data_IF_808518248880
#
_entry.id   IF_808518248880
#
_cell.length_a   1.000
_cell.length_b   1.000
_cell.length_c   1.000
_cell.angle_alpha   90.00
_cell.angle_beta   90.00
_cell.angle_gamma   90.00
#
_symmetry.space_group_name_H-M   'P 1'
#
loop_
_entity.id
_entity.type
_entity.pdbx_description
1 polymer ?
#
# COMPACT_ATOMS: atom_id res chain seq x y z
N UNK A 1 8.07 48.48 39.74
CA UNK A 1 8.28 48.45 38.48
C UNK A 1 8.65 47.16 38.08
N UNK A 2 6.89 47.00 36.94
CA UNK A 2 6.62 45.66 36.47
C UNK A 2 7.57 45.58 34.72
N UNK A 3 8.16 44.32 34.71
CA UNK A 3 8.62 44.01 33.46
C UNK A 3 7.41 43.44 32.60
N UNK A 4 7.01 44.44 31.87
CA UNK A 4 5.96 43.97 30.57
C UNK A 4 6.50 42.29 29.87
N UNK A 5 5.46 41.92 29.40
CA UNK A 5 5.80 40.28 28.92
C UNK A 5 6.16 40.59 27.33
N UNK A 6 7.35 39.98 27.15
CA UNK A 6 7.89 40.07 26.40
C UNK A 6 7.80 40.49 24.27
N UNK A 7 8.42 41.95 24.20
CA UNK A 7 7.45 42.66 22.95
C UNK A 7 7.57 41.85 22.02
N UNK A 8 6.56 42.37 20.66
CA UNK A 8 6.14 41.27 19.57
C UNK A 8 7.44 40.67 18.39
N UNK A 9 8.54 41.48 18.69
CA UNK A 9 9.88 40.58 17.85
C UNK A 9 9.49 39.12 18.95
N UNK A 10 9.79 39.37 20.32
CA UNK A 10 10.26 37.78 20.60
C UNK A 10 9.05 36.94 20.40
N UNK A 11 7.64 37.51 20.60
CA UNK A 11 7.03 36.29 19.76
C UNK A 11 6.81 35.90 18.67
N UNK A 12 6.94 37.04 17.61
CA UNK A 12 7.79 36.66 16.45
C UNK A 12 8.66 35.33 16.16
N UNK A 13 9.85 35.58 17.04
CA UNK A 13 10.93 34.51 16.96
C UNK A 13 10.75 33.24 17.09
N UNK A 14 9.84 33.43 18.53
CA UNK A 14 9.44 31.93 19.02
C UNK A 14 8.17 31.80 18.26
N UNK A 15 7.22 32.03 17.33
CA UNK A 15 6.18 31.55 17.07
C UNK A 15 6.95 31.02 15.29
N UNK A 16 7.94 32.24 14.94
CA UNK A 16 8.68 31.18 13.54
C UNK A 16 9.65 30.33 13.79
N UNK A 17 10.68 29.78 15.30
CA UNK A 17 10.99 28.84 15.76
C UNK A 17 9.91 27.81 15.76
N UNK A 18 8.95 27.95 16.51
CA UNK A 18 7.59 26.72 16.74
C UNK A 18 7.03 26.13 15.13
N UNK A 19 6.76 27.08 14.36
CA UNK A 19 6.63 26.80 13.45
C UNK A 19 8.05 26.33 12.21
N UNK A 20 9.47 26.19 12.41
CA UNK A 20 10.31 25.70 12.03
C UNK A 20 10.28 24.21 12.66
N UNK A 21 10.00 23.79 13.74
CA UNK A 21 10.30 22.90 14.77
C UNK A 21 8.98 22.02 13.73
N UNK A 22 7.93 22.53 13.84
CA UNK A 22 6.79 21.56 13.78
C UNK A 22 7.09 21.31 12.11
N UNK A 23 7.55 22.31 11.01
CA UNK A 23 8.11 21.84 9.67
C UNK A 23 8.87 20.82 9.51
N UNK A 24 10.13 20.42 10.80
CA UNK A 24 11.23 19.45 10.70
C UNK A 24 10.88 18.67 11.39
N UNK A 25 10.00 18.69 12.42
CA UNK A 25 9.06 17.40 12.89
C UNK A 25 8.01 16.53 11.65
N UNK A 26 7.90 17.48 11.04
CA UNK A 26 6.39 16.66 10.15
C UNK A 26 7.17 16.22 8.93
N UNK A 27 8.50 16.55 9.01
CA UNK A 27 9.84 16.02 7.53
C UNK A 27 10.24 14.52 8.12
N UNK A 28 10.62 14.67 9.40
CA UNK A 28 11.02 13.36 10.20
C UNK A 28 9.71 12.39 9.94
N UNK A 29 8.65 12.85 10.03
CA UNK A 29 7.28 12.05 10.71
C UNK A 29 6.79 11.14 8.90
N UNK A 30 7.27 12.34 7.29
CA UNK A 30 6.57 11.94 6.76
C UNK A 30 7.89 12.34 5.77
N UNK A 31 8.51 11.22 4.83
CA UNK A 31 9.03 11.15 3.95
C UNK A 31 8.46 11.96 2.72
N UNK A 32 8.51 13.29 2.53
CA UNK A 32 8.29 13.85 1.77
C UNK A 32 8.51 13.96 0.10
N UNK A 33 10.19 13.92 0.35
CA UNK A 33 11.23 14.18 -0.89
C UNK A 33 11.06 12.42 -2.05
N UNK A 34 10.69 11.50 -0.52
CA UNK A 34 10.15 10.21 -1.37
C UNK A 34 8.98 9.87 -1.60
N UNK A 35 8.26 10.70 -1.73
CA UNK A 35 7.24 10.76 -2.27
C UNK A 35 7.18 11.35 -3.42
N UNK A 36 7.41 12.48 -3.59
CA UNK A 36 7.52 13.03 -4.76
C UNK A 36 7.90 12.32 -6.03
N UNK A 37 9.19 11.58 -5.68
CA UNK A 37 10.30 11.13 -6.22
C UNK A 37 9.46 9.54 -6.88
N UNK A 38 8.53 8.96 -6.41
CA UNK A 38 7.47 7.64 -6.91
C UNK A 38 6.63 8.66 -8.12
N UNK A 39 6.88 9.35 -8.42
CA UNK A 39 6.11 10.26 -9.97
C UNK A 39 6.97 10.10 -11.04
N UNK A 40 8.53 9.55 -10.96
CA UNK A 40 9.27 9.63 -11.81
C UNK A 40 9.96 8.03 -11.57
N UNK A 41 9.80 7.94 -10.99
CA UNK A 41 10.96 5.91 -10.83
C UNK A 41 9.89 5.44 -9.63
N UNK A 42 10.27 4.15 -9.71
CA UNK A 42 9.86 3.04 -8.84
C UNK A 42 10.87 3.34 -7.87
N UNK A 43 10.76 3.02 -6.57
CA UNK A 43 12.00 3.24 -5.40
C UNK A 43 12.75 1.84 -6.13
N UNK A 44 13.86 2.41 -5.60
CA UNK A 44 15.02 1.41 -5.61
C UNK A 44 15.09 0.16 -4.60
N UNK A 45 14.68 0.34 -3.53
CA UNK A 45 14.16 -0.48 -2.51
C UNK A 45 12.86 -0.03 -1.83
N UNK A 46 12.81 -0.98 -0.74
CA UNK A 46 11.82 -0.32 0.64
C UNK A 46 12.00 -1.00 1.98
N UNK A 47 11.53 -0.57 3.02
CA UNK A 47 11.86 -0.76 4.47
C UNK A 47 11.40 -2.52 4.72
N UNK A 48 10.20 -2.80 3.95
CA UNK A 48 9.74 -4.34 3.93
C UNK A 48 10.94 -5.57 3.27
N UNK A 49 11.41 -4.58 1.84
CA UNK A 49 12.06 -5.61 1.34
C UNK A 49 13.61 -5.44 2.09
N UNK A 50 14.30 -4.35 2.56
CA UNK A 50 15.31 -4.43 3.39
C UNK A 50 15.23 -4.76 4.82
N UNK A 51 14.41 -5.43 5.16
CA UNK A 51 14.01 -6.17 6.74
C UNK A 51 13.92 -7.40 5.99
N UNK A 52 13.57 -7.64 4.96
CA UNK A 52 13.20 -9.24 4.84
C UNK A 52 14.34 -9.76 4.25
N UNK A 53 15.78 -9.03 3.73
CA UNK A 53 16.76 -9.72 2.81
C UNK A 53 17.47 -9.73 4.54
N UNK A 54 17.59 -8.49 5.11
CA UNK A 54 18.12 -9.10 6.76
C UNK A 54 17.84 -10.10 7.48
N UNK A 55 16.58 -10.31 7.38
CA UNK A 55 16.15 -11.53 8.20
C UNK A 55 16.61 -12.58 7.45
N UNK A 56 16.96 -12.82 6.34
CA UNK A 56 17.09 -13.96 5.64
C UNK A 56 18.86 -14.25 5.36
N UNK A 57 19.42 -13.41 5.80
CA UNK A 57 20.86 -13.48 6.31
C UNK A 57 20.95 -13.97 7.35
N UNK A 58 20.48 -13.00 8.78
CA UNK A 58 20.51 -13.32 10.11
C UNK A 58 20.02 -14.83 10.35
N UNK A 59 19.25 -16.27 9.53
CA UNK A 59 18.91 -16.61 9.23
C UNK A 59 20.02 -17.79 8.19
N UNK A 60 21.11 -17.39 7.74
CA UNK A 60 22.32 -18.16 6.90
C UNK A 60 21.38 -18.13 5.76
N UNK A 61 20.99 -17.76 5.34
CA UNK A 61 20.20 -17.52 3.37
C UNK A 61 20.19 -16.81 3.04
N UNK A 62 20.48 -17.36 1.47
CA UNK A 62 20.43 -16.27 0.41
C UNK A 62 19.72 -14.85 0.81
N UNK A 63 19.99 -13.43 0.67
CA UNK A 63 19.78 -12.44 0.44
C UNK A 63 18.72 -12.00 -0.68
N UNK A 64 18.98 -12.89 -1.06
CA UNK A 64 18.60 -12.38 -3.10
C UNK A 64 17.14 -12.05 -3.30
N UNK A 65 15.99 -11.55 -3.27
CA UNK A 65 15.08 -11.25 -4.43
C UNK A 65 15.08 -11.35 -5.45
N UNK A 66 14.17 -11.93 -5.92
CA UNK A 66 13.26 -11.45 -7.05
C UNK A 66 12.55 -10.11 -7.19
N UNK A 67 12.89 -9.47 -7.63
CA UNK A 67 11.69 -8.11 -7.89
C UNK A 67 12.04 -7.91 -9.18
N UNK A 68 10.81 -7.33 -9.87
CA UNK A 68 10.35 -6.91 -11.39
C UNK A 68 8.90 -5.78 -11.15
N UNK A 69 9.67 -5.07 -11.10
CA UNK A 69 8.64 -3.49 -11.42
C UNK A 69 8.10 -3.38 -12.73
N UNK A 70 7.08 -3.28 -13.15
CA UNK A 70 6.54 -2.96 -14.55
C UNK A 70 5.60 -1.77 -14.31
N UNK A 71 5.47 -1.27 -15.38
CA UNK A 71 4.10 -0.33 -15.38
C UNK A 71 3.04 -0.72 -15.79
N UNK A 72 1.71 0.21 -14.34
CA UNK A 72 0.35 -0.32 -14.95
C UNK A 72 -0.22 -1.11 -15.71
N UNK A 73 0.08 -0.26 -16.70
CA UNK A 73 -0.38 -0.99 -18.45
C UNK A 73 0.17 -2.15 -18.64
N UNK A 74 1.13 -2.84 -17.97
CA UNK A 74 1.98 -4.01 -18.75
C UNK A 74 1.32 -4.81 -17.26
N UNK A 75 0.37 -4.11 -16.81
CA UNK A 75 -0.60 -5.33 -15.22
C UNK A 75 -1.95 -5.61 -16.11
N UNK A 76 -1.97 -6.72 -16.22
CA UNK A 76 -3.48 -7.40 -16.49
C UNK A 76 -4.46 -6.67 -15.86
N UNK A 77 -5.28 -6.39 -16.41
CA UNK A 77 -6.71 -5.93 -15.73
C UNK A 77 -7.37 -6.57 -14.86
N UNK A 78 -7.31 -8.05 -15.19
CA UNK A 78 -7.89 -9.20 -14.23
C UNK A 78 -6.91 -8.69 -13.05
N UNK A 79 -6.15 -8.59 -13.10
CA UNK A 79 -5.16 -8.82 -11.70
C UNK A 79 -5.90 -7.36 -10.60
N UNK A 80 -5.43 -5.95 -11.53
CA UNK A 80 -6.29 -5.17 -11.12
C UNK A 80 -7.36 -5.18 -9.88
N UNK A 81 -8.28 -5.52 -11.11
CA UNK A 81 -9.44 -6.05 -10.12
C UNK A 81 -9.61 -7.46 -9.29
N UNK A 82 -8.69 -7.94 -8.92
CA UNK A 82 -8.80 -9.11 -8.11
C UNK A 82 -8.26 -7.94 -7.17
N UNK A 83 -6.87 -7.62 -7.19
CA UNK A 83 -6.38 -6.41 -5.88
C UNK A 83 -7.42 -5.53 -5.16
N UNK A 84 -7.96 -4.31 -6.46
CA UNK A 84 -8.74 -3.67 -5.54
C UNK A 84 -9.92 -4.72 -4.66
N UNK A 85 -10.73 -5.40 -5.34
CA UNK A 85 -11.73 -6.44 -5.05
C UNK A 85 -11.32 -7.14 -3.38
N UNK A 86 -10.49 -7.25 -3.48
CA UNK A 86 -9.77 -8.05 -2.65
C UNK A 86 -9.18 -6.86 -1.37
N UNK A 87 -8.72 -6.02 -1.10
CA UNK A 87 -7.99 -5.02 -0.57
C UNK A 87 -8.47 -4.09 -0.43
N UNK A 88 -9.55 -3.27 -1.32
CA UNK A 88 -9.60 -1.85 -1.22
C UNK A 88 -10.66 -1.52 -2.28
N UNK A 89 -11.85 -2.33 -2.25
CA UNK A 89 -12.78 -1.90 -3.35
C UNK A 89 -13.36 -0.90 -3.98
N UNK A 90 -12.78 0.77 -2.75
CA UNK A 90 -13.57 2.01 -3.09
C UNK A 90 -11.72 2.49 -3.22
N UNK A 91 -10.85 1.78 -3.51
CA UNK A 91 -10.19 2.71 -3.98
C UNK A 91 -9.64 4.18 -4.33
N UNK A 92 -10.60 3.93 -5.25
CA UNK A 92 -10.65 5.14 -6.58
C UNK A 92 -11.68 6.28 -5.47
N UNK A 93 -12.59 5.93 -4.69
CA UNK A 93 -13.34 7.09 -3.76
C UNK A 93 -12.84 8.00 -2.81
N UNK A 94 -12.20 7.33 -1.98
CA UNK A 94 -11.26 7.67 -0.94
C UNK A 94 -9.76 8.36 -1.18
N UNK A 95 -9.70 9.13 -0.28
CA UNK A 95 -7.92 9.96 -0.41
C UNK A 95 -7.16 9.21 0.67
N UNK A 96 -6.79 8.22 0.76
CA UNK A 96 -5.96 7.66 1.52
C UNK A 96 -6.56 6.70 2.70
N UNK A 97 -7.64 7.02 3.21
CA UNK A 97 -8.02 6.68 4.22
C UNK A 97 -9.88 6.55 4.12
N UNK A 98 -10.48 4.97 3.89
CA UNK A 98 -11.19 4.63 3.49
C UNK A 98 -12.30 4.79 4.84
N UNK A 99 -12.81 5.96 5.41
CA UNK A 99 -13.62 5.69 7.00
C UNK A 99 -14.84 5.50 6.90
N UNK A 100 -15.63 5.08 5.75
CA UNK A 100 -16.63 3.94 5.65
C UNK A 100 -15.96 2.52 6.08
N UNK A 101 -15.09 1.91 5.27
CA UNK A 101 -14.56 0.83 5.77
C UNK A 101 -13.92 1.11 7.17
N UNK A 102 -13.26 1.53 7.90
CA UNK A 102 -12.81 1.86 9.48
C UNK A 102 -14.46 1.45 10.26
N UNK A 103 -15.13 2.12 9.99
CA UNK A 103 -16.55 2.37 10.39
C UNK A 103 -17.37 1.14 10.39
N UNK A 104 -17.09 0.13 9.32
CA UNK A 104 -17.93 -1.01 8.80
C UNK A 104 -17.07 -2.27 9.97
N UNK A 105 -15.46 -1.80 9.83
CA UNK A 105 -14.82 -2.98 10.12
C UNK A 105 -14.73 -2.74 12.10
N UNK A 106 -15.06 -1.61 12.65
CA UNK A 106 -15.10 -1.16 14.15
C UNK A 106 -16.60 -1.92 14.43
N UNK A 107 -17.73 -1.63 13.74
CA UNK A 107 -19.14 -2.19 14.11
C UNK A 107 -18.90 -3.40 14.31
N UNK A 108 -18.46 -4.32 13.04
CA UNK A 108 -18.13 -5.76 13.01
C UNK A 108 -17.63 -6.02 14.39
N UNK A 109 -16.03 -6.10 14.57
CA UNK A 109 -15.19 -6.20 15.12
C UNK A 109 -16.06 -6.03 16.84
N UNK A 110 -16.88 -5.26 17.25
CA UNK A 110 -17.42 -4.66 18.16
C UNK A 110 -18.40 -5.96 18.59
N UNK A 111 -19.47 -6.05 17.10
CA UNK A 111 -20.81 -7.22 17.30
C UNK A 111 -20.33 -8.69 17.47
N UNK A 112 -19.02 -9.04 16.71
CA UNK A 112 -18.25 -10.29 16.90
C UNK A 112 -16.85 -10.58 17.58
N UNK A 113 -16.69 -9.84 19.20
CA UNK A 113 -15.62 -10.24 19.75
C UNK A 113 -15.11 -11.33 19.44
N UNK A 114 -15.39 -12.87 19.66
CA UNK A 114 -14.75 -13.75 19.72
C UNK A 114 -14.52 -14.21 18.04
N UNK A 115 -14.86 -13.25 16.78
CA UNK A 115 -14.12 -13.99 15.66
C UNK A 115 -12.95 -12.92 15.68
N UNK A 116 -12.10 -13.60 14.43
CA UNK A 116 -10.90 -13.03 14.00
C UNK A 116 -11.01 -11.30 13.62
N UNK A 117 -10.30 -10.35 14.05
CA UNK A 117 -10.86 -8.67 13.47
C UNK A 117 -10.53 -8.69 12.38
N UNK A 118 -11.36 -8.00 11.61
CA UNK A 118 -10.96 -7.60 10.55
C UNK A 118 -10.54 -6.09 10.31
N UNK A 119 -9.06 -5.64 9.48
CA UNK A 119 -8.97 -4.06 9.15
C UNK A 119 -9.92 -3.65 8.17
N UNK A 120 -9.50 -2.45 8.10
CA UNK A 120 -9.87 -1.47 7.10
C UNK A 120 -8.39 -0.82 6.39
N UNK A 121 -7.58 -1.20 6.26
CA UNK A 121 -6.16 -0.44 5.50
C UNK A 121 -6.25 -0.44 4.01
N UNK A 122 -6.25 0.65 3.67
CA UNK A 122 -5.98 1.04 2.09
C UNK A 122 -5.21 0.23 1.54
N UNK A 123 -5.05 0.51 0.18
CA UNK A 123 -3.55 0.16 -0.85
C UNK A 123 -2.72 0.98 -0.43
N UNK A 124 -3.37 2.56 -0.24
CA UNK A 124 -1.84 3.35 0.24
C UNK A 124 -1.58 3.54 1.66
N UNK A 125 -2.48 3.42 1.96
CA UNK A 125 -1.61 3.11 3.77
C UNK A 125 -0.77 1.63 3.90
N UNK A 126 -1.09 1.05 2.72
CA UNK A 126 -0.47 -0.62 3.04
C UNK A 126 0.73 -0.27 2.39
N UNK A 127 0.95 0.42 1.38
CA UNK A 127 2.12 0.91 0.22
C UNK A 127 2.88 1.70 0.75
N UNK A 128 2.53 3.00 1.91
CA UNK A 128 3.25 3.85 2.87
C UNK A 128 3.79 3.13 3.99
N UNK A 129 3.15 1.89 4.47
CA UNK A 129 4.04 1.07 5.48
C UNK A 129 5.36 0.20 4.66
N UNK A 130 4.81 0.02 3.31
CA UNK A 130 5.40 -0.76 2.60
C UNK A 130 7.17 -0.19 2.50
N UNK A 131 6.45 1.24 2.07
CA UNK A 131 8.06 1.88 1.41
C UNK A 131 8.66 2.11 3.09
N UNK A 132 8.35 3.06 3.73
CA UNK A 132 9.17 3.47 4.62
C UNK A 132 9.13 3.43 6.23
N UNK A 133 8.14 2.19 6.18
CA UNK A 133 7.39 2.23 7.73
C UNK A 133 8.49 0.60 8.13
N UNK A 134 9.16 0.67 9.79
CA UNK A 134 8.92 -1.22 10.35
C UNK A 134 8.31 -2.31 10.32
N UNK A 135 8.18 -3.06 10.29
CA UNK A 135 7.52 -4.49 10.17
C UNK A 135 6.43 -4.50 11.53
N UNK A 136 6.68 -3.93 12.70
CA UNK A 136 6.55 -3.59 13.87
C UNK A 136 5.16 -3.23 13.98
N UNK A 137 4.18 -3.35 14.78
CA UNK A 137 3.04 -3.05 15.17
C UNK A 137 2.72 -2.20 16.47
N UNK A 138 3.02 -0.80 15.99
CA UNK A 138 2.67 0.28 17.28
C UNK A 138 1.82 0.87 16.90
N UNK A 139 1.03 1.80 17.47
CA UNK A 139 -0.23 2.79 17.27
C UNK A 139 0.51 4.05 17.09
N UNK A 140 1.93 4.45 16.89
CA UNK A 140 2.73 5.44 16.53
C UNK A 140 2.64 5.18 15.08
N UNK A 141 3.82 4.24 14.91
CA UNK A 141 3.70 3.57 13.25
C UNK A 141 1.74 3.81 12.46
N UNK A 142 1.61 3.06 13.19
CA UNK A 142 -0.02 3.31 12.48
C UNK A 142 -0.68 4.80 12.00
N UNK A 143 -0.15 5.67 13.22
CA UNK A 143 -0.45 7.10 12.82
C UNK A 143 0.48 7.96 11.85
N UNK A 144 1.80 7.25 12.02
CA UNK A 144 2.76 7.34 10.85
C UNK A 144 2.19 7.11 9.50
N UNK A 145 2.05 5.99 9.31
CA UNK A 145 1.73 5.55 7.97
C UNK A 145 -0.07 6.00 7.59
N UNK A 146 -1.20 6.74 8.13
CA UNK A 146 -1.77 6.79 8.16
C UNK A 146 -1.66 9.04 6.78
N UNK A 147 -0.52 9.06 8.37
CA UNK A 147 -0.18 10.40 7.41
C UNK A 147 0.81 10.56 6.53
N UNK A 148 1.60 9.61 6.39
CA UNK A 148 2.15 9.04 4.82
C UNK A 148 1.03 9.21 3.85
N UNK A 149 -0.16 8.10 4.01
CA UNK A 149 -0.71 8.33 3.14
C UNK A 149 -1.57 9.13 2.46
N UNK A 150 -1.98 10.44 3.51
CA UNK A 150 -3.01 11.14 3.25
C UNK A 150 -1.94 12.06 2.02
N UNK A 151 -0.38 12.63 2.52
CA UNK A 151 0.16 13.01 1.98
C UNK A 151 0.48 12.49 0.42
N UNK A 152 0.22 11.13 0.36
CA UNK A 152 0.62 10.56 -0.94
C UNK A 152 -0.26 11.01 -2.19
N UNK A 153 -1.70 10.80 -1.44
CA UNK A 153 -2.63 11.09 -1.70
C UNK A 153 -2.65 12.56 -2.56
N UNK A 154 -2.13 13.14 -1.94
CA UNK A 154 -2.16 14.71 -2.40
C UNK A 154 -1.13 14.89 -3.27
N UNK A 155 -0.25 14.29 -3.27
CA UNK A 155 1.01 14.42 -4.12
C UNK A 155 0.95 13.18 -5.28
N UNK A 156 0.56 12.18 -5.42
CA UNK A 156 0.58 10.94 -6.39
C UNK A 156 -0.99 10.73 -6.64
N UNK A 157 -0.65 11.04 -8.43
CA UNK A 157 -2.22 9.71 -9.12
C UNK A 157 -2.23 8.57 -8.11
N UNK A 158 -4.21 8.27 -7.98
CA UNK A 158 -4.15 6.72 -7.66
C UNK A 158 -3.94 5.53 -8.75
N UNK A 159 -3.41 6.18 -9.79
CA UNK A 159 -2.60 4.96 -10.71
C UNK A 159 -1.05 4.42 -10.47
N UNK A 160 -0.47 6.20 -10.34
CA UNK A 160 0.84 5.71 -9.68
C UNK A 160 1.17 5.07 -8.32
N UNK A 161 -0.24 4.89 -7.32
CA UNK A 161 -0.25 4.88 -6.09
C UNK A 161 -0.22 3.43 -6.20
N UNK A 162 -1.11 2.79 -7.30
CA UNK A 162 -1.43 1.15 -7.56
C UNK A 162 -0.28 0.86 -8.09
N UNK A 163 0.24 1.59 -9.30
CA UNK A 163 1.30 0.89 -10.04
C UNK A 163 2.66 0.29 -8.67
N UNK A 164 3.26 1.46 -8.04
CA UNK A 164 3.91 0.80 -6.78
C UNK A 164 3.36 0.01 -5.97
N UNK A 165 2.51 0.10 -5.95
CA UNK A 165 1.68 -1.11 -5.04
C UNK A 165 2.20 -2.48 -5.76
N UNK A 166 1.53 -2.48 -6.64
CA UNK A 166 1.71 -3.79 -7.74
C UNK A 166 3.25 -4.09 -7.64
N UNK A 167 4.14 -3.34 -7.77
CA UNK A 167 5.18 -4.07 -8.31
C UNK A 167 6.08 -3.91 -6.46
N UNK A 168 5.80 -3.42 -5.45
CA UNK A 168 6.64 -2.90 -4.49
C UNK A 168 6.57 -3.81 -3.24
N UNK A 169 5.06 -4.85 -3.42
CA UNK A 169 4.76 -5.63 -2.52
C UNK A 169 5.58 -7.30 -1.96
N UNK A 170 5.55 -7.82 -1.27
CA UNK A 170 5.50 -9.08 -1.37
C UNK A 170 4.48 -10.27 -1.54
N UNK A 171 4.75 -11.25 -2.59
CA UNK A 171 4.11 -12.06 -3.20
C UNK A 171 4.63 -13.82 -2.45
N UNK A 172 5.52 -13.79 -1.83
CA UNK A 172 5.82 -14.62 -1.46
C UNK A 172 7.32 -15.13 -0.98
N UNK A 173 7.94 -15.99 -0.80
CA UNK A 173 9.13 -16.20 -0.33
C UNK A 173 10.44 -15.52 -1.29
N UNK A 174 11.18 -14.46 -1.11
CA UNK A 174 12.09 -13.90 -2.45
C UNK A 174 11.06 -13.18 -3.28
N UNK A 175 10.01 -12.69 -3.34
CA UNK A 175 8.82 -12.39 -4.70
C UNK A 175 8.32 -11.65 -4.27
N UNK A 176 9.29 -10.23 -5.04
CA UNK A 176 8.30 -9.08 -4.69
C UNK A 176 7.76 -8.21 -6.37
N UNK A 177 7.10 -8.07 -6.20
CA UNK A 177 6.41 -7.30 -7.14
C UNK A 177 5.10 -8.42 -8.63
N UNK A 178 4.28 -8.07 -8.71
CA UNK A 178 3.22 -9.00 -9.65
C UNK A 178 3.86 -9.66 -10.84
N UNK A 179 4.57 -9.31 -11.66
CA UNK A 179 5.56 -9.74 -12.57
C UNK A 179 6.24 -10.77 -12.35
N UNK A 180 6.89 -10.59 -11.04
CA UNK A 180 8.08 -11.61 -10.29
C UNK A 180 7.04 -12.84 -10.28
N UNK A 181 6.28 -12.51 -9.25
CA UNK A 181 5.17 -13.12 -9.23
C UNK A 181 3.82 -14.26 -10.12
N UNK A 182 3.51 -13.45 -10.91
CA UNK A 182 3.57 -14.21 -12.45
C UNK A 182 4.14 -14.92 -13.51
N UNK A 183 5.85 -14.68 -12.99
CA UNK A 183 6.67 -15.50 -13.36
C UNK A 183 6.46 -17.06 -12.76
N UNK A 184 6.57 -16.75 -11.60
CA UNK A 184 6.75 -17.38 -10.11
C UNK A 184 5.60 -18.79 -10.38
N UNK A 185 4.73 -18.67 -10.01
CA UNK A 185 3.69 -19.35 -9.91
C UNK A 185 2.71 -19.72 -11.61
N UNK A 186 2.87 -19.15 -12.22
CA UNK A 186 2.52 -19.37 -13.71
C UNK A 186 2.95 -19.33 -14.93
N UNK A 187 4.39 -19.09 -14.82
CA UNK A 187 5.09 -18.88 -15.96
C UNK A 187 4.48 -17.71 -17.22
N UNK A 188 4.21 -17.07 -16.60
CA UNK A 188 3.37 -16.12 -17.53
C UNK A 188 3.71 -14.62 -17.21
N UNK A 189 3.81 -13.54 -18.01
CA UNK A 189 3.99 -12.14 -17.53
C UNK A 189 2.81 -11.70 -16.68
N UNK A 190 2.72 -10.87 -16.18
CA UNK A 190 2.08 -10.04 -15.45
C UNK A 190 0.59 -9.39 -16.17
N UNK A 191 0.87 -8.76 -17.47
CA UNK A 191 0.29 -8.73 -18.77
C UNK A 191 -0.93 -9.83 -18.52
N UNK A 192 -0.81 -11.40 -18.65
CA UNK A 192 -1.34 -12.47 -19.63
C UNK A 192 -1.47 -13.18 -18.53
N UNK A 193 -1.95 -12.38 -17.25
CA UNK A 193 -2.77 -13.10 -16.15
C UNK A 193 -4.18 -13.35 -16.34
N UNK A 194 -4.77 -14.48 -16.45
CA UNK A 194 -6.27 -15.05 -16.68
C UNK A 194 -6.85 -14.56 -14.86
N UNK A 195 -8.13 -14.45 -15.04
CA UNK A 195 -9.40 -13.92 -14.18
C UNK A 195 -8.96 -15.03 -12.53
N UNK A 196 -8.87 -16.50 -12.70
CA UNK A 196 -8.42 -17.12 -11.88
C UNK A 196 -7.02 -17.39 -11.80
N UNK A 197 -6.02 -16.79 -12.40
CA UNK A 197 -4.22 -16.52 -11.64
C UNK A 197 -4.34 -14.99 -10.56
N UNK A 198 -5.08 -14.26 -11.57
CA UNK A 198 -5.19 -12.66 -10.95
C UNK A 198 -5.88 -13.01 -9.35
N UNK A 199 -7.08 -13.67 -9.25
CA UNK A 199 -7.74 -14.01 -7.93
C UNK A 199 -6.78 -14.70 -6.91
N UNK A 200 -5.97 -15.84 -7.72
CA UNK A 200 -4.91 -16.44 -6.83
C UNK A 200 -4.13 -15.36 -6.07
N UNK A 201 -3.45 -14.67 -7.17
CA UNK A 201 -2.59 -14.06 -6.30
C UNK A 201 -2.99 -13.21 -5.51
N UNK A 202 -4.02 -12.55 -5.60
CA UNK A 202 -5.08 -11.04 -4.69
C UNK A 202 -4.96 -12.21 -3.51
N UNK A 203 -5.21 -13.82 -3.26
CA UNK A 203 -5.51 -14.09 -2.34
C UNK A 203 -4.63 -14.11 -1.13
N UNK A 204 -3.04 -13.94 -1.41
CA UNK A 204 -1.90 -14.71 -0.88
C UNK A 204 -1.46 -12.96 -0.07
N UNK A 205 -2.35 -11.84 -0.78
CA UNK A 205 -1.77 -10.82 -0.34
C UNK A 205 -1.59 -10.41 0.93
N UNK A 206 -2.79 -10.36 2.04
CA UNK A 206 -2.60 -10.44 3.76
C UNK A 206 -1.70 -11.42 3.91
N UNK A 207 -0.70 -12.45 3.66
CA UNK A 207 0.31 -12.84 4.14
C UNK A 207 0.50 -14.25 3.30
N UNK A 208 1.67 -13.83 2.40
CA UNK A 208 1.94 -14.73 1.16
C UNK A 208 2.69 -16.13 1.18
N UNK A 209 3.41 -16.05 3.05
CA UNK A 209 4.15 -17.53 3.21
C UNK A 209 2.67 -18.04 3.96
N UNK A 210 1.83 -17.59 4.48
CA UNK A 210 1.37 -18.04 5.53
C UNK A 210 -0.47 -18.73 4.68
N UNK A 211 -0.58 -18.25 3.51
CA UNK A 211 -1.58 -18.71 2.93
C UNK A 211 -1.27 -20.17 1.76
N UNK A 212 0.51 -19.64 0.93
CA UNK A 212 1.59 -20.99 0.44
C UNK A 212 1.31 -22.08 1.44
N UNK A 213 1.57 -22.14 2.67
CA UNK A 213 1.58 -23.24 3.38
C UNK A 213 0.33 -23.66 4.67
N UNK A 214 -0.79 -23.06 3.54
CA UNK A 214 -1.91 -23.62 3.63
C UNK A 214 -3.36 -23.68 2.13
N UNK A 215 -2.65 -24.48 1.44
CA UNK A 215 -3.70 -24.42 0.37
C UNK A 215 -5.00 -23.98 -0.03
N UNK A 216 -6.14 -25.04 0.84
CA UNK A 216 -7.53 -24.76 1.66
C UNK A 216 -7.86 -23.40 2.04
N UNK A 217 -7.32 -22.91 2.27
CA UNK A 217 -7.59 -21.49 3.22
C UNK A 217 -7.18 -20.96 2.05
N UNK A 218 -5.99 -20.82 1.42
CA UNK A 218 -5.84 -20.04 -0.14
C UNK A 218 -7.17 -20.54 -0.85
N UNK A 219 -7.41 -21.51 -1.77
CA UNK A 219 -8.22 -21.41 -2.57
C UNK A 219 -9.66 -20.95 -2.08
N UNK A 220 -9.94 -21.46 -0.87
CA UNK A 220 -11.49 -20.74 -0.50
C UNK A 220 -11.44 -19.33 -0.46
N UNK A 221 -10.31 -18.35 -0.13
CA UNK A 221 -10.49 -17.11 -0.88
C UNK A 221 -9.98 -16.53 -1.90
N UNK A 222 -9.33 -17.23 -3.16
CA UNK A 222 -9.29 -17.36 -4.19
C UNK A 222 -10.44 -16.96 -5.02
N UNK A 223 -11.36 -17.84 -4.38
CA UNK A 223 -12.80 -18.15 -4.98
C UNK A 223 -13.43 -17.34 -4.45
N UNK A 224 -13.58 -16.80 -3.54
CA UNK A 224 -14.59 -15.51 -3.00
C UNK A 224 -14.02 -14.48 -3.88
N UNK A 225 -13.31 -13.90 -3.95
CA UNK A 225 -12.94 -12.59 -4.59
C UNK A 225 -13.10 -13.18 -5.81
N UNK A 226 -12.98 -14.08 -6.98
CA UNK A 226 -13.49 -14.53 -8.43
C UNK A 226 -14.97 -14.16 -8.28
N UNK A 227 -15.78 -14.80 -7.50
CA UNK A 227 -16.79 -14.45 -7.32
C UNK A 227 -17.31 -12.98 -7.09
N UNK A 228 -16.59 -12.34 -6.18
CA UNK A 228 -16.62 -10.71 -6.30
C UNK A 228 -16.09 -9.91 -7.41
N UNK A 229 -14.95 -10.32 -8.02
CA UNK A 229 -14.51 -10.17 -9.47
C UNK A 229 -15.76 -9.83 -10.18
N UNK A 230 -16.57 -11.00 -10.41
CA UNK A 230 -17.68 -11.52 -10.90
C UNK A 230 -18.82 -10.12 -11.49
N UNK A 231 -19.47 -10.18 -9.68
CA UNK A 231 -20.49 -9.59 -9.29
C UNK A 231 -20.18 -7.93 -9.44
N UNK A 232 -18.53 -7.40 -9.84
CA UNK A 232 -18.16 -6.12 -9.60
C UNK A 232 -18.32 -6.03 -10.78
N UNK A 233 -18.81 -6.91 -12.23
CA UNK A 233 -18.99 -6.20 -13.73
C UNK A 233 -19.80 -4.97 -13.75
N UNK A 234 -20.61 -4.63 -12.86
CA UNK A 234 -21.79 -3.24 -12.54
C UNK A 234 -20.72 -1.75 -12.25
N UNK A 235 -19.88 -2.33 -11.57
CA UNK A 235 -19.12 -1.21 -10.90
C UNK A 235 -18.48 -0.55 -12.01
N UNK A 236 -18.55 0.81 -12.42
CA UNK A 236 -18.02 1.38 -13.81
C UNK A 236 -16.55 1.46 -13.91
N UNK A 237 -16.03 2.22 -14.76
CA UNK A 237 -14.34 1.46 -15.26
C UNK A 237 -13.46 1.59 -14.34
N UNK A 238 -12.65 0.67 -13.84
CA UNK A 238 -12.12 0.46 -12.99
C UNK A 238 -10.66 1.22 -13.21
N UNK A 239 -10.48 1.91 -14.25
CA UNK A 239 -9.90 3.05 -14.71
C UNK A 239 -10.28 4.38 -15.16
N UNK A 240 -10.69 4.99 -14.73
CA UNK A 240 -11.27 6.27 -16.02
C UNK A 240 -10.94 6.39 -17.16
N UNK A 241 -11.16 6.53 -17.96
CA UNK A 241 -10.45 6.74 -19.29
C UNK A 241 -9.57 7.82 -19.93
N UNK A 242 -10.19 9.01 -19.04
CA UNK A 242 -9.56 10.54 -19.06
C UNK A 242 -8.21 10.67 -18.77
N UNK A 243 -7.43 9.29 -18.02
CA UNK A 243 -6.12 9.27 -17.23
C UNK A 243 -4.86 8.85 -18.36
N UNK A 244 -5.68 8.32 -19.47
CA UNK A 244 -4.77 7.81 -21.04
C UNK A 244 -3.83 9.28 -21.50
N UNK A 245 -4.57 10.61 -21.43
CA UNK A 245 -4.18 11.80 -22.11
C UNK A 245 -2.89 12.21 -21.17
N UNK A 246 -2.80 12.35 -19.54
CA UNK A 246 -2.08 12.98 -19.26
C UNK A 246 -0.59 12.70 -19.06
N UNK A 247 -0.27 11.35 -19.77
CA UNK A 247 1.42 10.92 -19.64
C UNK A 247 1.79 11.26 -21.25
N UNK A 248 1.00 12.33 -21.92
CA UNK A 248 1.48 12.62 -23.34
C UNK A 248 1.93 13.91 -23.43
N UNK A 249 1.74 14.52 -22.03
CA UNK A 249 2.19 15.89 -21.87
C UNK A 249 3.79 16.53 -21.95
#
# INVERSE_FOLDING_TARGET
MSGGPGGPRRTRLLLSAAALSLVLLFGVVVPVPGIVALRFAPPATTAFLEARKARLLAQGKEGRIDRRPVPLAKVSPNLVKAVLVAEDARFFEHHGIDWSAVKAARERNRRYPSRRRIGASTITQQLAKNLWLSPERSWLRKGREAAIALVMELLLPKRTILEHYLSGIEWGERTWGCEAAARKYFGTSAASLTREQAAWLAAMIPGPRVFLANPSRHGRRAARILARMSAATEVGPLLPEEAAEDDAR
#
